data_IF_302738450788
#
_entry.id   IF_302738450788
#
_cell.length_a   1.000
_cell.length_b   1.000
_cell.length_c   1.000
_cell.angle_alpha   90.00
_cell.angle_beta   90.00
_cell.angle_gamma   90.00
#
_symmetry.space_group_name_H-M   'P 1'
#
loop_
_entity.id
_entity.type
_entity.pdbx_description
1 polymer ?
#
# COMPACT_ATOMS: atom_id res chain seq x y z
N UNK A 1 -13.97 -5.92 10.38
CA UNK A 1 -13.00 -5.08 9.64
C UNK A 1 -14.36 -3.66 8.58
N UNK A 2 -13.73 -2.51 8.81
CA UNK A 2 -13.86 -1.41 8.66
C UNK A 2 -12.89 -1.04 6.98
N UNK A 3 -12.96 -0.56 5.68
CA UNK A 3 -12.15 -0.25 4.57
C UNK A 3 -12.89 1.09 3.82
N UNK A 4 -12.17 1.92 3.46
CA UNK A 4 -12.91 2.51 2.66
C UNK A 4 -13.15 1.55 1.04
N UNK A 5 -12.03 1.07 0.75
CA UNK A 5 -12.04 0.07 -0.24
C UNK A 5 -11.52 -1.48 -0.07
N UNK A 6 -12.17 -2.43 -0.50
CA UNK A 6 -12.02 -3.83 -0.61
C UNK A 6 -11.76 -4.19 -1.62
N UNK A 7 -11.19 -5.74 -1.80
CA UNK A 7 -11.53 -6.28 -3.14
C UNK A 7 -12.47 -6.42 -3.61
N UNK A 8 -12.54 -6.56 -5.39
CA UNK A 8 -11.31 -6.97 -5.87
C UNK A 8 -10.88 -5.29 -6.78
N UNK A 9 -10.84 -4.02 -6.33
CA UNK A 9 -9.83 -3.21 -6.06
C UNK A 9 -8.60 -3.36 -5.46
N UNK A 10 -7.71 -3.25 -6.25
CA UNK A 10 -6.46 -3.36 -5.77
C UNK A 10 -5.32 -2.33 -5.28
N UNK A 11 -4.40 -2.68 -4.41
CA UNK A 11 -3.97 -1.47 -3.00
C UNK A 11 -3.47 -1.97 -2.20
N UNK A 12 -2.67 -1.73 -1.38
CA UNK A 12 -1.80 -1.66 -0.08
C UNK A 12 -3.03 -2.00 1.07
N UNK A 13 -4.01 -1.32 1.36
CA UNK A 13 -5.01 -1.33 2.60
C UNK A 13 -5.72 -2.90 1.74
N UNK A 14 -6.35 -2.82 0.80
CA UNK A 14 -7.23 -3.95 0.22
C UNK A 14 -6.52 -5.40 0.04
N UNK A 15 -4.78 -4.92 0.06
CA UNK A 15 -4.43 -6.38 0.08
C UNK A 15 -3.57 -6.98 1.50
N UNK A 16 -3.84 -5.85 2.15
CA UNK A 16 -3.63 -6.06 3.76
C UNK A 16 -5.15 -6.20 4.15
N UNK A 17 -6.35 -6.10 4.12
CA UNK A 17 -7.62 -6.42 4.91
C UNK A 17 -7.62 -7.80 3.84
N UNK A 18 -7.49 -8.20 2.65
CA UNK A 18 -8.07 -9.44 2.52
C UNK A 18 -6.58 -10.65 3.10
N UNK A 19 -5.71 -10.27 3.01
CA UNK A 19 -4.44 -11.13 3.55
C UNK A 19 -4.62 -11.41 4.66
N UNK A 20 -5.49 -10.50 5.81
CA UNK A 20 -5.41 -10.50 7.27
C UNK A 20 -6.61 -11.16 7.35
N UNK A 21 -7.94 -10.66 6.83
CA UNK A 21 -9.18 -11.41 6.99
C UNK A 21 -9.34 -13.06 6.70
N UNK A 22 -8.75 -13.34 5.47
CA UNK A 22 -8.40 -14.29 4.71
C UNK A 22 -7.81 -15.50 6.30
N UNK A 23 -6.63 -14.92 6.70
CA UNK A 23 -6.01 -16.30 7.57
C UNK A 23 -6.92 -15.77 9.23
N UNK A 24 -7.35 -15.25 9.06
CA UNK A 24 -7.90 -14.86 10.44
C UNK A 24 -9.29 -15.49 10.38
N UNK A 25 -10.22 -15.89 9.56
CA UNK A 25 -11.10 -16.38 9.07
C UNK A 25 -10.78 -17.83 8.85
N UNK A 26 -9.72 -18.38 8.46
CA UNK A 26 -8.93 -19.78 8.75
C UNK A 26 -8.97 -20.32 9.79
N UNK A 27 -8.76 -19.34 10.89
CA UNK A 27 -8.34 -19.00 12.19
C UNK A 27 -9.52 -19.32 12.99
N UNK A 28 -10.87 -19.21 12.14
CA UNK A 28 -12.09 -19.47 13.15
C UNK A 28 -12.64 -18.31 13.75
N UNK A 29 -11.61 -17.29 13.44
CA UNK A 29 -12.81 -15.95 13.56
C UNK A 29 -13.71 -15.72 12.69
N UNK A 30 -14.77 -14.99 13.21
CA UNK A 30 -15.87 -14.53 12.04
C UNK A 30 -15.50 -13.30 11.65
N UNK A 31 -15.03 -12.95 10.41
CA UNK A 31 -14.41 -11.74 9.95
C UNK A 31 -16.20 -11.31 8.80
N UNK A 32 -15.92 -10.15 9.15
CA UNK A 32 -16.98 -9.32 8.12
C UNK A 32 -16.10 -8.17 7.64
N UNK A 33 -16.33 -7.76 6.46
CA UNK A 33 -15.72 -6.54 5.88
C UNK A 33 -16.67 -5.53 5.51
N UNK A 34 -16.92 -4.38 6.02
CA UNK A 34 -17.68 -3.61 5.72
C UNK A 34 -16.87 -2.48 5.00
N UNK A 35 -17.24 -2.28 3.47
CA UNK A 35 -16.38 -1.48 2.88
C UNK A 35 -17.37 -0.63 1.98
N UNK A 36 -16.91 0.05 0.80
CA UNK A 36 -17.54 0.81 0.09
C UNK A 36 -17.58 0.60 -1.39
N UNK A 37 -18.17 1.34 -2.30
CA UNK A 37 -18.66 0.65 -3.82
C UNK A 37 -19.16 2.45 -4.39
N UNK A 38 -18.26 3.11 -4.74
CA UNK A 38 -18.88 4.37 -5.40
C UNK A 38 -18.98 4.38 -6.29
N UNK A 39 -18.61 3.42 -7.09
CA UNK A 39 -19.11 3.20 -8.81
C UNK A 39 -20.13 1.76 -8.67
N UNK A 40 -21.04 1.45 -7.55
CA UNK A 40 -22.39 0.86 -7.15
C UNK A 40 -22.21 -0.24 -8.48
N UNK A 41 -21.34 -0.60 -9.07
CA UNK A 41 -21.57 -1.83 -9.62
C UNK A 41 -21.02 -3.50 -9.35
N UNK A 42 -20.34 -3.64 -8.02
CA UNK A 42 -19.92 -4.76 -7.29
C UNK A 42 -21.12 -5.36 -6.59
N UNK A 43 -21.29 -6.29 -6.21
CA UNK A 43 -22.03 -6.84 -5.61
C UNK A 43 -22.56 -6.15 -3.60
N UNK A 44 -23.23 -6.00 -3.65
CA UNK A 44 -23.46 -5.22 -2.15
C UNK A 44 -23.43 -6.24 -0.78
N UNK A 45 -23.19 -7.56 -1.16
CA UNK A 45 -22.78 -8.83 -0.44
C UNK A 45 -21.96 -9.84 -0.67
N UNK A 46 -20.82 -10.45 -0.43
CA UNK A 46 -20.18 -11.51 -1.34
C UNK A 46 -19.48 -12.09 0.09
N UNK A 47 -19.54 -13.42 -0.20
CA UNK A 47 -18.46 -14.63 0.36
C UNK A 47 -16.91 -14.73 0.06
N UNK A 48 -16.09 -14.53 0.83
CA UNK A 48 -14.78 -14.58 0.28
C UNK A 48 -14.24 -15.73 1.11
N UNK A 49 -13.30 -16.79 0.62
CA UNK A 49 -12.66 -17.84 1.29
C UNK A 49 -12.48 -17.72 2.43
N UNK A 50 -12.76 -17.64 3.47
CA UNK A 50 -12.29 -17.06 5.15
C UNK A 50 -13.64 -15.92 5.39
N UNK A 51 -14.42 -14.86 4.67
CA UNK A 51 -14.59 -13.55 5.58
C UNK A 51 -15.48 -13.51 4.27
N UNK A 52 -17.01 -12.61 5.03
CA UNK A 52 -17.90 -11.46 4.25
C UNK A 52 -17.42 -10.31 3.89
N UNK A 53 -17.90 -9.81 2.67
CA UNK A 53 -17.84 -8.66 2.36
C UNK A 53 -19.12 -8.08 2.23
N UNK A 54 -19.20 -7.19 2.84
CA UNK A 54 -20.67 -5.85 2.79
C UNK A 54 -20.14 -4.61 2.14
N UNK A 55 -21.18 -3.63 1.41
CA UNK A 55 -20.60 -2.74 0.52
C UNK A 55 -22.11 -1.52 0.87
N UNK A 56 -21.63 -0.85 0.55
CA UNK A 56 -22.54 0.79 0.56
C UNK A 56 -22.15 1.80 -0.57
N UNK A 57 -23.17 2.21 -0.71
CA UNK A 57 -22.75 3.36 -2.22
C UNK A 57 -21.86 4.35 -1.35
N UNK A 58 -20.95 4.98 -1.80
CA UNK A 58 -19.97 6.13 -1.32
C UNK A 58 -20.19 7.33 -1.42
N UNK A 59 -20.87 8.47 -1.14
CA UNK A 59 -20.81 9.95 -1.57
C UNK A 59 -20.15 11.03 -1.27
N UNK A 60 -19.66 12.06 -1.99
CA UNK A 60 -19.96 11.88 -4.43
C UNK A 60 -19.24 11.19 -4.75
N UNK A 61 -19.97 10.43 -5.24
CA UNK A 61 -18.90 9.14 -6.07
C UNK A 61 -17.36 9.45 -6.29
N UNK A 62 -17.22 10.68 -7.30
CA UNK A 62 -16.44 11.34 -7.85
C UNK A 62 -14.94 11.86 -7.02
N UNK A 63 -15.64 12.20 -5.66
CA UNK A 63 -14.09 12.57 -4.80
C UNK A 63 -13.76 11.71 -3.66
N UNK A 64 -12.47 11.60 -3.42
CA UNK A 64 -12.01 10.97 -2.50
C UNK A 64 -12.21 11.10 -1.13
N UNK A 65 -13.17 12.74 -0.32
CA UNK A 65 -13.53 12.77 0.84
C UNK A 65 -15.05 12.25 0.56
N UNK A 66 -15.48 10.87 0.18
CA UNK A 66 -16.57 10.47 0.18
C UNK A 66 -16.35 9.60 2.15
N UNK A 67 -18.17 9.89 1.84
CA UNK A 67 -18.88 9.27 3.31
C UNK A 67 -19.50 7.96 2.64
N UNK A 68 -19.84 6.87 3.74
CA UNK A 68 -20.77 6.27 3.57
C UNK A 68 -21.59 6.24 4.70
N UNK A 69 -22.75 6.97 4.64
CA UNK A 69 -23.95 7.68 5.81
C UNK A 69 -24.61 5.88 5.74
N UNK A 70 -25.18 5.17 5.01
CA UNK A 70 -24.96 3.35 5.22
C UNK A 70 -24.37 2.71 6.29
N UNK A 71 -23.00 2.78 5.43
CA UNK A 71 -21.98 1.90 6.60
C UNK A 71 -22.21 2.26 7.80
N UNK A 72 -22.45 4.04 8.41
CA UNK A 72 -22.80 4.52 9.45
C UNK A 72 -23.69 4.00 10.28
N UNK A 73 -24.77 3.97 9.71
CA UNK A 73 -25.88 3.54 9.85
C UNK A 73 -26.03 1.87 10.43
N UNK A 74 -25.82 1.64 9.77
CA UNK A 74 -25.56 -0.16 9.71
C UNK A 74 -24.82 -0.70 10.96
N UNK A 75 -23.51 0.44 11.16
CA UNK A 75 -22.95 0.12 13.21
C UNK A 75 -23.27 0.81 13.61
N UNK A 76 -24.48 1.91 13.90
CA UNK A 76 -25.06 2.33 15.32
C UNK A 76 -25.93 1.93 15.37
N UNK A 77 -26.44 0.39 14.47
CA UNK A 77 -27.28 -0.01 14.70
C UNK A 77 -27.22 -1.90 14.90
N UNK A 78 -25.64 -2.36 15.11
CA UNK A 78 -25.33 -3.65 14.85
C UNK A 78 -25.02 -3.63 16.33
N UNK A 79 -25.24 -4.63 17.00
CA UNK A 79 -25.06 -5.23 18.43
C UNK A 79 -24.22 -6.62 18.33
N UNK A 80 -23.49 -7.13 17.03
CA UNK A 80 -23.24 -8.49 17.01
C UNK A 80 -21.47 -8.40 16.71
N UNK A 81 -21.01 -7.27 16.79
CA UNK A 81 -20.15 -7.54 16.59
C UNK A 81 -18.90 -7.28 18.00
N UNK A 82 -17.87 -8.04 18.20
CA UNK A 82 -16.81 -8.01 19.34
C UNK A 82 -15.95 -6.83 19.18
N UNK A 83 -15.62 -6.39 18.21
CA UNK A 83 -14.78 -5.49 17.34
C UNK A 83 -14.83 -4.61 16.43
N UNK A 84 -14.59 -3.61 16.34
CA UNK A 84 -14.77 -3.08 15.05
C UNK A 84 -13.37 -2.00 14.32
N UNK A 85 -12.72 -2.96 13.87
CA UNK A 85 -11.16 -2.66 13.76
C UNK A 85 -11.19 -1.53 11.99
N UNK A 86 -10.91 -0.70 12.11
CA UNK A 86 -10.11 0.17 10.83
C UNK A 86 -9.90 0.25 10.51
N UNK A 87 -9.58 0.81 8.70
CA UNK A 87 -8.18 0.17 7.53
C UNK A 87 -8.25 1.69 7.17
N UNK A 88 -7.23 2.28 8.07
CA UNK A 88 -6.56 4.01 7.24
C UNK A 88 -7.41 4.59 7.54
N UNK A 89 -7.47 6.43 7.70
CA UNK A 89 -7.50 7.41 7.95
C UNK A 89 -8.25 8.19 6.40
N UNK A 90 -8.05 8.07 5.88
CA UNK A 90 -7.49 8.86 3.99
C UNK A 90 -9.17 9.51 4.18
N UNK A 91 -10.29 8.41 3.94
CA UNK A 91 -11.06 9.41 3.79
C UNK A 91 -12.43 8.99 4.94
N UNK A 92 -12.99 10.17 4.62
CA UNK A 92 -14.10 10.16 6.27
C UNK A 92 -15.36 9.19 6.45
N UNK A 93 -15.19 7.85 5.65
CA UNK A 93 -15.39 6.48 6.09
C UNK A 93 -14.86 6.20 7.61
N UNK A 94 -13.73 6.20 7.44
CA UNK A 94 -13.00 5.68 8.99
C UNK A 94 -13.55 6.20 9.92
N UNK A 95 -13.35 7.50 10.21
CA UNK A 95 -13.59 8.50 11.37
C UNK A 95 -14.88 8.48 11.56
N UNK A 96 -16.00 8.29 10.72
CA UNK A 96 -17.66 8.37 11.24
C UNK A 96 -17.66 6.53 11.41
N UNK A 97 -16.93 5.70 10.80
CA UNK A 97 -17.22 4.42 11.34
C UNK A 97 -16.57 3.69 12.66
N UNK A 98 -15.68 4.84 13.04
CA UNK A 98 -15.52 4.80 14.32
C UNK A 98 -16.44 5.37 15.45
N UNK A 99 -16.58 6.76 15.22
CA UNK A 99 -17.25 7.10 16.04
C UNK A 99 -19.07 6.75 15.95
N UNK A 100 -19.08 6.03 14.91
CA UNK A 100 -20.60 5.59 15.11
C UNK A 100 -20.37 3.86 15.97
N UNK A 101 -19.47 3.08 15.83
CA UNK A 101 -18.89 2.32 16.64
C UNK A 101 -18.96 2.19 17.95
N UNK A 102 -17.94 3.68 18.36
CA UNK A 102 -17.91 3.92 19.89
C UNK A 102 -19.05 4.73 20.28
N UNK A 103 -19.89 5.29 19.73
CA UNK A 103 -21.03 5.69 20.15
C UNK A 103 -22.11 4.59 20.99
N UNK A 104 -22.32 2.67 20.05
CA UNK A 104 -22.75 2.15 20.70
C UNK A 104 -22.11 1.13 21.31
N UNK A 105 -21.01 1.41 21.63
CA UNK A 105 -20.46 1.06 22.64
C UNK A 105 -19.09 -0.27 22.39
N UNK A 106 -19.17 -0.59 20.79
CA UNK A 106 -18.45 -1.70 20.66
C UNK A 106 -16.92 -1.28 20.71
N UNK A 107 -16.17 -1.69 21.30
CA UNK A 107 -14.60 -2.04 21.29
C UNK A 107 -13.93 -1.44 19.73
N UNK A 108 -13.12 -0.31 19.23
CA UNK A 108 -12.54 -0.18 18.48
C UNK A 108 -11.58 0.07 18.17
N UNK A 109 -10.45 -0.49 17.04
CA UNK A 109 -9.00 -0.56 16.93
C UNK A 109 -8.70 0.17 15.22
N UNK A 110 -7.71 0.97 15.32
CA UNK A 110 -7.47 1.49 14.23
C UNK A 110 -6.20 1.39 13.94
N UNK A 111 -5.70 0.74 12.64
CA UNK A 111 -4.79 0.45 11.72
C UNK A 111 -4.35 1.64 10.75
N UNK A 112 -3.24 2.48 11.18
CA UNK A 112 -3.09 3.72 10.37
C UNK A 112 -1.96 2.92 8.78
N UNK A 113 -2.54 3.51 7.98
CA UNK A 113 -2.37 3.53 6.47
C UNK A 113 -1.81 4.69 6.03
N UNK A 114 -1.53 5.08 6.47
CA UNK A 114 -1.77 6.93 5.35
C UNK A 114 -0.89 7.37 4.13
N UNK A 115 0.14 6.53 4.32
CA UNK A 115 1.22 6.96 2.96
C UNK A 115 2.05 7.71 3.47
N UNK A 116 1.63 8.71 4.68
CA UNK A 116 2.22 10.55 4.87
C UNK A 116 1.41 11.48 3.98
N UNK A 117 2.11 12.23 4.54
CA UNK A 117 0.41 13.87 3.96
C UNK A 117 1.19 14.13 2.33
N UNK A 118 2.00 13.78 1.99
CA UNK A 118 1.92 13.45 0.37
C UNK A 118 1.61 12.28 -0.38
N UNK A 119 0.68 11.30 0.66
CA UNK A 119 0.05 10.11 -0.05
C UNK A 119 -0.90 10.41 -1.06
N UNK A 120 -1.24 11.54 -0.83
CA UNK A 120 -2.42 12.31 -1.71
C UNK A 120 -2.15 13.12 -2.79
N UNK A 121 -2.88 13.21 -3.96
CA UNK A 121 -2.41 13.85 -5.04
C UNK A 121 -2.98 15.23 -4.71
N UNK A 122 -4.23 15.57 -3.98
CA UNK A 122 -4.47 16.62 -4.07
C UNK A 122 -3.15 18.11 -3.07
N UNK A 123 -2.77 18.85 -3.05
CA UNK A 123 -1.78 19.66 -2.96
C UNK A 123 -2.86 20.48 -1.17
N UNK A 124 -3.77 21.00 -1.96
CA UNK A 124 -4.51 21.34 -0.20
C UNK A 124 -4.90 20.58 0.74
N UNK A 125 -4.97 18.84 0.29
CA UNK A 125 -5.22 18.13 1.40
C UNK A 125 -4.10 17.77 2.03
N UNK A 126 -2.93 18.38 1.18
CA UNK A 126 -1.88 17.62 1.88
C UNK A 126 -1.21 19.02 3.17
N UNK A 127 -1.86 20.37 3.22
CA UNK A 127 -1.86 21.17 3.89
C UNK A 127 -2.84 21.17 5.28
N UNK A 128 -4.14 20.52 4.53
CA UNK A 128 -5.11 20.65 5.67
C UNK A 128 -4.64 19.19 6.51
N UNK A 129 -4.18 18.22 6.19
CA UNK A 129 -4.29 17.11 7.16
C UNK A 129 -3.50 16.90 8.24
N UNK A 130 -2.84 17.72 8.99
CA UNK A 130 -2.62 18.19 10.40
C UNK A 130 -3.37 18.56 11.46
N UNK A 131 -4.23 19.47 10.48
CA UNK A 131 -5.63 19.69 11.28
C UNK A 131 -6.70 18.85 11.12
N UNK A 132 -6.77 18.57 10.05
CA UNK A 132 -7.75 16.96 9.78
C UNK A 132 -7.01 16.22 11.25
N UNK A 133 -5.43 15.53 11.20
CA UNK A 133 -5.70 15.01 12.36
C UNK A 133 -5.40 15.45 13.78
N UNK A 134 -5.32 16.48 13.70
CA UNK A 134 -5.55 17.13 15.37
C UNK A 134 -6.70 17.13 15.74
N UNK A 135 -7.90 17.59 15.08
CA UNK A 135 -9.32 17.74 15.17
C UNK A 135 -10.14 16.05 15.33
N UNK A 136 -9.40 14.80 14.91
CA UNK A 136 -9.69 13.44 14.77
C UNK A 136 -8.96 13.23 16.28
N UNK A 137 -8.02 13.40 16.81
CA UNK A 137 -7.01 13.12 17.99
C UNK A 137 -7.99 12.86 18.70
N UNK A 138 -9.24 13.42 19.35
CA UNK A 138 -9.51 12.51 20.41
C UNK A 138 -10.52 11.43 20.08
N UNK A 139 -10.81 11.01 19.24
CA UNK A 139 -11.95 9.74 18.66
C UNK A 139 -10.39 8.63 18.56
N UNK A 140 -9.13 8.52 18.00
CA UNK A 140 -8.19 7.99 17.84
C UNK A 140 -7.79 7.63 19.03
N UNK A 141 -7.73 8.97 19.98
CA UNK A 141 -6.97 8.52 21.54
C UNK A 141 -8.87 7.59 22.49
N UNK A 142 -9.64 7.75 21.90
CA UNK A 142 -10.78 6.87 22.55
C UNK A 142 -10.58 5.54 21.36
N UNK A 143 -9.81 5.04 20.66
CA UNK A 143 -9.97 3.49 20.24
C UNK A 143 -9.54 3.08 21.67
N UNK A 144 -10.13 1.49 21.68
CA UNK A 144 -9.35 0.29 22.73
C UNK A 144 -7.54 -0.10 21.95
N UNK A 145 -7.16 0.01 20.68
CA UNK A 145 -6.05 -0.39 20.15
C UNK A 145 -5.45 0.26 19.03
N UNK A 146 -4.87 1.10 19.16
CA UNK A 146 -4.10 2.13 17.33
C UNK A 146 -3.30 0.76 17.18
N UNK A 147 -2.89 1.01 15.88
CA UNK A 147 -1.71 -0.15 15.32
C UNK A 147 -1.00 0.70 14.04
N UNK A 148 0.09 1.11 14.33
CA UNK A 148 1.00 1.09 13.03
C UNK A 148 1.54 0.03 12.70
N UNK A 149 2.28 0.28 10.92
CA UNK A 149 2.54 -0.81 9.94
C UNK A 149 3.83 -0.28 9.62
N UNK A 150 4.62 0.68 10.24
CA UNK A 150 5.81 1.45 10.03
C UNK A 150 6.07 2.43 11.48
N UNK A 151 7.37 2.23 11.80
CA UNK A 151 7.74 3.32 12.67
C UNK A 151 7.75 4.29 12.60
N UNK A 152 7.84 4.79 10.70
CA UNK A 152 7.38 6.27 10.25
C UNK A 152 6.10 6.62 10.51
N UNK A 153 5.54 6.09 10.46
CA UNK A 153 4.01 6.23 11.05
C UNK A 153 3.31 6.24 12.15
N UNK A 154 3.87 5.98 12.83
CA UNK A 154 4.10 5.77 14.64
C UNK A 154 4.89 6.91 14.91
N UNK A 155 5.81 7.46 14.52
CA UNK A 155 6.56 8.77 14.72
C UNK A 155 5.28 9.74 14.33
N UNK A 156 5.13 9.75 12.66
CA UNK A 156 4.31 10.87 12.29
C UNK A 156 2.86 11.12 13.21
N UNK A 157 2.05 10.09 13.91
CA UNK A 157 1.26 10.10 14.88
C UNK A 157 1.67 10.35 15.95
N UNK A 158 2.79 10.51 16.77
CA UNK A 158 2.71 11.00 17.84
C UNK A 158 2.58 12.14 18.45
N UNK A 159 2.94 13.46 17.71
CA UNK A 159 2.44 14.84 18.00
C UNK A 159 0.89 15.08 17.95
N UNK A 160 0.06 13.95 17.77
CA UNK A 160 -1.30 14.33 17.41
C UNK A 160 -1.51 13.26 18.60
N UNK A 161 -1.87 12.14 19.13
CA UNK A 161 -1.69 11.38 19.87
C UNK A 161 -1.27 11.83 21.73
N UNK A 162 -0.53 12.55 21.72
CA UNK A 162 0.25 13.01 23.01
C UNK A 162 0.89 11.92 23.63
N UNK A 163 0.20 11.91 25.17
CA UNK A 163 0.84 10.53 25.87
C UNK A 163 0.42 9.08 25.17
N UNK A 164 -0.91 8.84 24.35
CA UNK A 164 -1.56 8.31 23.75
C UNK A 164 -0.11 6.99 22.93
N UNK A 165 0.75 8.10 22.16
CA UNK A 165 1.49 7.52 21.44
C UNK A 165 2.24 6.73 21.63
N UNK A 166 2.82 6.35 23.04
CA UNK A 166 3.37 5.20 23.21
C UNK A 166 2.38 3.95 23.46
N UNK A 167 1.06 3.82 23.12
CA UNK A 167 0.39 2.84 23.13
C UNK A 167 0.19 2.45 21.82
N UNK A 168 0.28 3.05 20.72
CA UNK A 168 0.41 2.62 19.23
C UNK A 168 1.00 1.11 19.22
N UNK A 169 0.56 -0.07 18.82
CA UNK A 169 1.17 -1.47 18.90
C UNK A 169 2.14 -1.28 17.29
N UNK A 170 3.38 -1.56 16.82
CA UNK A 170 3.60 -1.82 15.70
C UNK A 170 3.67 -3.31 14.95
N UNK A 171 2.90 -3.41 14.14
CA UNK A 171 2.55 -4.84 13.62
C UNK A 171 2.48 -4.25 12.10
N UNK A 172 3.49 -4.64 11.06
CA UNK A 172 4.02 -4.75 10.13
C UNK A 172 3.46 -5.42 9.35
N UNK A 173 3.22 -5.15 7.69
CA UNK A 173 2.11 -6.33 6.88
C UNK A 173 3.36 -7.42 6.43
N UNK A 174 2.68 -8.60 6.16
CA UNK A 174 3.33 -9.44 5.54
C UNK A 174 4.02 -9.54 4.32
N UNK A 175 5.21 -9.93 3.91
CA UNK A 175 6.28 -9.41 2.95
C UNK A 175 6.69 -10.10 1.94
N UNK A 176 5.04 -11.48 1.80
CA UNK A 176 5.93 -12.88 1.20
C UNK A 176 5.98 -12.41 -0.38
N UNK A 177 6.86 -13.62 -1.26
CA UNK A 177 7.17 -12.85 -2.57
C UNK A 177 5.72 -13.42 -2.94
N UNK A 178 5.60 -13.08 -4.30
CA UNK A 178 3.91 -13.08 -4.75
C UNK A 178 4.56 -14.32 -5.61
N UNK A 179 3.44 -14.82 -5.41
CA UNK A 179 2.93 -16.60 -6.25
C UNK A 179 3.98 -15.99 -7.92
N UNK A 180 4.58 -17.40 -8.47
CA UNK A 180 5.15 -17.31 -9.92
C UNK A 180 4.18 -18.05 -10.55
N UNK A 181 4.28 -17.32 -11.69
CA UNK A 181 3.40 -18.61 -12.85
C UNK A 181 3.96 -18.41 -14.23
N UNK A 182 4.43 -19.06 -15.16
CA UNK A 182 4.87 -18.93 -15.84
C UNK A 182 3.91 -17.99 -17.59
N UNK A 183 2.83 -17.52 -17.00
CA UNK A 183 2.37 -16.92 -17.50
C UNK A 183 2.48 -15.36 -18.11
N UNK A 184 3.34 -14.80 -17.32
CA UNK A 184 3.55 -13.72 -17.81
C UNK A 184 4.49 -13.44 -19.04
N UNK A 185 4.41 -13.10 -20.21
CA UNK A 185 5.45 -12.55 -21.24
C UNK A 185 6.29 -11.56 -20.58
N UNK A 186 7.88 -11.51 -20.08
CA UNK A 186 9.02 -11.31 -19.93
C UNK A 186 9.53 -10.48 -20.97
N UNK A 187 9.88 -8.98 -21.15
CA UNK A 187 10.34 -8.10 -22.19
C UNK A 187 11.73 -8.92 -22.47
N UNK A 188 12.20 -9.14 -23.44
CA UNK A 188 13.43 -9.60 -23.87
C UNK A 188 14.53 -8.65 -23.46
N UNK A 189 15.78 -8.56 -22.62
CA UNK A 189 16.63 -7.43 -22.83
C UNK A 189 17.30 -7.18 -20.99
N UNK A 190 18.70 -6.73 -21.01
CA UNK A 190 19.01 -6.69 -19.90
C UNK A 190 19.42 -5.84 -19.68
N UNK A 191 19.77 -4.46 -18.74
CA UNK A 191 19.04 -5.27 -17.12
C UNK A 191 17.73 -4.77 -17.66
N UNK A 192 16.99 -5.66 -16.81
CA UNK A 192 15.11 -5.52 -16.36
C UNK A 192 14.86 -4.93 -15.50
N UNK A 193 14.52 -3.49 -15.37
CA UNK A 193 13.68 -2.68 -14.34
C UNK A 193 12.59 -2.57 -14.67
N UNK A 194 11.92 -2.80 -13.37
CA UNK A 194 10.79 -2.94 -12.98
C UNK A 194 10.11 -2.09 -11.85
N UNK A 195 9.29 -1.22 -12.06
CA UNK A 195 8.35 -0.51 -11.62
C UNK A 195 7.14 -0.70 -10.85
N UNK A 196 6.60 -1.37 -10.22
CA UNK A 196 5.53 -1.69 -9.51
C UNK A 196 4.49 -0.64 -8.48
N UNK A 197 3.54 -0.41 -8.74
CA UNK A 197 2.54 -0.15 -8.02
C UNK A 197 1.48 1.51 -8.47
N UNK A 198 0.67 1.77 -8.36
CA UNK A 198 -0.92 2.59 -8.87
C UNK A 198 -0.13 3.72 -9.62
N UNK A 199 -0.49 3.87 -10.55
CA UNK A 199 -0.09 5.15 -11.36
C UNK A 199 -0.98 6.27 -11.39
N UNK A 200 0.10 6.50 -9.90
CA UNK A 200 -0.22 8.12 -9.29
C UNK A 200 1.16 8.73 -9.21
N UNK A 201 1.37 10.28 -9.34
CA UNK A 201 2.54 10.47 -10.14
C UNK A 201 3.25 10.67 -8.62
N UNK A 202 2.52 10.76 -7.38
CA UNK A 202 3.37 10.20 -6.04
C UNK A 202 4.59 9.15 -6.06
N UNK A 203 3.98 8.13 -7.13
CA UNK A 203 4.46 6.83 -6.81
C UNK A 203 5.87 6.84 -7.79
N UNK A 204 6.20 7.53 -8.50
CA UNK A 204 7.26 8.34 -9.15
C UNK A 204 8.27 7.09 -9.89
N UNK A 205 7.18 6.65 -10.69
CA UNK A 205 7.01 5.90 -11.74
C UNK A 205 7.94 6.86 -13.23
N UNK A 206 7.64 8.17 -13.03
CA UNK A 206 8.27 9.01 -14.31
C UNK A 206 9.55 9.03 -13.64
N UNK A 207 10.09 9.04 -12.78
CA UNK A 207 11.57 9.27 -11.98
C UNK A 207 12.23 8.31 -13.00
N UNK A 208 12.24 6.62 -12.79
CA UNK A 208 12.80 6.07 -13.39
C UNK A 208 13.07 5.94 -15.17
N UNK A 209 11.69 6.46 -15.40
CA UNK A 209 11.33 6.69 -17.05
C UNK A 209 12.30 7.46 -17.94
N UNK A 210 12.76 8.57 -16.32
CA UNK A 210 13.53 9.75 -16.73
C UNK A 210 14.87 9.48 -17.02
N UNK A 211 15.37 8.48 -16.26
CA UNK A 211 16.46 7.93 -16.62
C UNK A 211 16.22 7.37 -16.91
N UNK A 212 15.96 6.14 -18.24
CA UNK A 212 16.10 5.28 -19.30
C UNK A 212 17.13 5.93 -19.89
N UNK A 213 16.71 7.19 -20.82
CA UNK A 213 17.71 7.48 -21.84
C UNK A 213 19.30 7.17 -21.25
N UNK A 214 19.84 8.11 -20.15
CA UNK A 214 20.83 7.35 -20.01
C UNK A 214 21.14 6.04 -19.18
N UNK A 215 20.46 5.43 -18.86
CA UNK A 215 20.27 3.71 -18.30
C UNK A 215 20.66 3.14 -20.35
N UNK A 216 20.20 3.63 -20.89
CA UNK A 216 20.03 3.28 -22.44
C UNK A 216 21.62 3.23 -23.37
N UNK A 217 22.24 4.69 -22.45
CA UNK A 217 23.19 4.70 -22.65
C UNK A 217 24.46 4.05 -22.35
N UNK A 218 24.06 3.58 -21.21
CA UNK A 218 25.40 2.50 -20.77
C UNK A 218 25.07 1.10 -20.94
N UNK A 219 23.52 0.79 -21.13
CA UNK A 219 23.28 -0.76 -21.22
C UNK A 219 22.36 -0.87 -22.62
N UNK A 220 22.52 -0.70 -24.09
CA UNK A 220 21.30 -0.72 -25.18
C UNK A 220 20.51 -1.41 -25.33
N UNK A 221 20.50 -2.72 -24.03
CA UNK A 221 19.51 -3.65 -24.35
C UNK A 221 18.65 -3.49 -22.81
N UNK A 222 18.57 -2.49 -22.19
CA UNK A 222 17.71 -2.62 -21.23
C UNK A 222 16.56 -2.41 -21.22
N UNK A 223 15.78 -2.73 -20.46
CA UNK A 223 14.04 -2.61 -20.56
C UNK A 223 13.57 -2.44 -19.08
N UNK A 224 12.38 -1.31 -19.44
CA UNK A 224 11.60 -0.54 -18.54
C UNK A 224 10.17 -1.37 -18.09
N UNK A 225 9.85 -1.93 -17.16
CA UNK A 225 8.18 -2.30 -17.06
C UNK A 225 8.00 -1.34 -15.86
N UNK A 226 6.63 -0.94 -16.44
CA UNK A 226 6.08 0.19 -15.56
C UNK A 226 4.46 -0.88 -15.31
N UNK A 227 4.68 -1.51 -13.73
CA UNK A 227 3.36 -2.27 -13.64
C UNK A 227 2.49 -1.43 -12.68
N UNK A 228 1.00 -1.51 -13.29
CA UNK A 228 -0.24 -0.78 -12.35
C UNK A 228 -1.00 -0.23 -13.44
N UNK A 229 -1.86 0.65 -12.36
CA UNK A 229 -3.00 1.17 -13.41
C UNK A 229 -3.21 2.50 -12.43
N UNK A 230 -3.56 3.88 -13.46
CA UNK A 230 -3.96 4.52 -12.32
C UNK A 230 -4.10 5.98 -13.66
N UNK A 231 -4.65 7.27 -12.85
CA UNK A 231 -4.96 8.54 -13.79
C UNK A 231 -3.73 8.76 -14.88
N UNK A 232 -2.25 8.35 -13.76
CA UNK A 232 -0.86 8.89 -14.50
C UNK A 232 -0.19 8.25 -15.45
N UNK A 233 -0.87 7.19 -16.09
CA UNK A 233 -0.90 6.46 -17.28
C UNK A 233 -0.47 7.48 -18.48
N UNK A 234 -1.32 7.82 -19.17
CA UNK A 234 -1.21 8.93 -20.05
C UNK A 234 -0.17 10.02 -19.84
N UNK A 235 0.33 10.34 -18.82
CA UNK A 235 1.17 11.15 -18.43
C UNK A 235 2.94 10.35 -19.02
N UNK A 236 2.65 9.06 -18.43
CA UNK A 236 3.57 8.20 -18.27
C UNK A 236 4.18 7.70 -20.13
N UNK A 237 3.12 7.90 -20.18
CA UNK A 237 3.16 7.14 -22.11
C UNK A 237 3.81 8.31 -22.90
N UNK A 238 3.30 9.75 -22.66
CA UNK A 238 3.73 10.70 -23.34
C UNK A 238 5.11 11.42 -23.22
N UNK A 239 5.18 11.28 -21.87
CA UNK A 239 6.92 11.12 -21.42
C UNK A 239 7.68 10.08 -21.74
N UNK A 240 7.60 8.87 -22.11
CA UNK A 240 7.94 7.77 -22.72
C UNK A 240 8.22 8.30 -24.45
N UNK A 241 7.59 8.63 -24.85
CA UNK A 241 7.41 9.47 -26.23
C UNK A 241 8.22 10.56 -26.77
N UNK A 242 8.35 11.57 -25.67
CA UNK A 242 9.34 13.01 -25.29
C UNK A 242 10.24 12.46 -25.53
N UNK A 243 10.58 11.35 -24.40
CA UNK A 243 12.22 11.26 -24.76
C UNK A 243 12.97 10.08 -25.79
N UNK A 244 11.57 9.39 -26.52
CA UNK A 244 12.33 8.71 -27.61
C UNK A 244 12.43 7.26 -27.19
N UNK A 245 12.20 6.92 -25.90
CA UNK A 245 12.12 5.75 -25.46
C UNK A 245 10.80 4.37 -25.61
N UNK A 246 10.09 4.61 -26.34
CA UNK A 246 8.72 3.92 -26.41
C UNK A 246 9.20 2.85 -26.77
N UNK A 247 9.73 2.19 -27.36
CA UNK A 247 10.13 0.57 -27.53
C UNK A 247 10.62 0.23 -26.72
N UNK A 248 11.36 0.71 -25.86
CA UNK A 248 11.63 0.09 -24.60
C UNK A 248 11.18 0.03 -23.13
N UNK A 249 9.94 1.08 -23.12
CA UNK A 249 9.17 0.89 -22.44
C UNK A 249 7.70 -0.26 -22.27
N UNK A 250 7.51 -1.06 -21.31
CA UNK A 250 6.25 -1.55 -21.32
C UNK A 250 5.32 -1.07 -20.18
N UNK A 251 4.33 -0.80 -20.07
CA UNK A 251 3.51 -0.42 -19.35
C UNK A 251 1.97 -0.98 -19.25
N UNK A 252 1.56 -1.77 -18.06
CA UNK A 252 0.68 -2.68 -18.24
C UNK A 252 0.23 -3.14 -16.84
N UNK A 253 -0.91 -3.79 -16.63
CA UNK A 253 -1.57 -3.89 -15.46
C UNK A 253 -2.13 -5.04 -15.35
N UNK A 254 -1.59 -5.64 -14.21
CA UNK A 254 -1.83 -6.80 -13.43
C UNK A 254 -3.05 -7.03 -12.69
N UNK A 255 -4.47 -7.62 -13.13
CA UNK A 255 -5.62 -7.82 -12.09
C UNK A 255 -5.28 -9.09 -11.16
N UNK A 256 -5.94 -9.12 -10.05
CA UNK A 256 -6.07 -10.10 -9.03
C UNK A 256 -5.69 -11.50 -9.84
N UNK A 257 -6.22 -11.77 -10.88
CA UNK A 257 -6.11 -13.41 -11.51
C UNK A 257 -5.00 -13.45 -11.74
N UNK A 258 -4.27 -12.68 -12.32
CA UNK A 258 -2.64 -12.59 -12.60
C UNK A 258 -1.60 -11.93 -12.30
N UNK A 259 -1.75 -12.22 -10.21
CA UNK A 259 -0.90 -12.23 -9.21
C UNK A 259 0.86 -12.94 -9.35
N UNK A 260 0.38 -14.40 -10.11
CA UNK A 260 1.36 -15.16 -10.79
C UNK A 260 2.05 -14.38 -11.73
N UNK A 261 1.82 -13.91 -12.59
CA UNK A 261 2.60 -13.64 -14.01
C UNK A 261 3.35 -11.93 -13.37
N UNK A 262 2.47 -11.06 -12.33
CA UNK A 262 3.64 -10.36 -11.67
C UNK A 262 4.68 -10.63 -10.65
N UNK A 263 4.77 -11.20 -9.97
CA UNK A 263 5.34 -12.20 -9.34
C UNK A 263 6.54 -12.83 -10.25
N UNK A 264 6.75 -13.52 -11.33
CA UNK A 264 7.22 -13.72 -12.31
C UNK A 264 8.22 -12.86 -12.84
N UNK A 265 7.71 -11.81 -13.49
CA UNK A 265 7.81 -10.34 -13.48
C UNK A 265 8.80 -9.57 -12.65
N UNK A 266 8.34 -9.55 -10.97
CA UNK A 266 9.58 -9.07 -10.01
C UNK A 266 10.50 -9.91 -10.05
N UNK A 267 10.69 -11.37 -9.92
CA UNK A 267 11.20 -12.27 -9.66
C UNK A 267 12.46 -12.37 -10.65
N UNK A 268 12.09 -12.18 -11.90
CA UNK A 268 12.82 -12.40 -13.42
C UNK A 268 13.64 -10.37 -13.47
N UNK A 269 13.63 -9.82 -12.55
CA UNK A 269 13.76 -8.19 -13.18
C UNK A 269 15.55 -8.32 -12.36
N UNK A 270 16.25 -7.47 -12.39
CA UNK A 270 17.57 -6.97 -12.26
C UNK A 270 17.17 -6.30 -11.29
N UNK A 271 16.41 -5.23 -11.32
CA UNK A 271 16.33 -4.26 -9.98
C UNK A 271 14.57 -3.89 -10.07
N UNK A 272 14.01 -4.01 -8.78
CA UNK A 272 12.87 -2.95 -8.72
C UNK A 272 13.67 -1.56 -8.47
N UNK A 273 12.49 -0.85 -8.93
CA UNK A 273 12.65 1.06 -8.63
C UNK A 273 11.38 1.17 -8.21
N UNK A 274 11.43 2.20 -6.95
CA UNK A 274 10.14 2.71 -6.19
C UNK A 274 10.41 3.69 -5.82
N UNK A 275 10.54 5.33 -6.97
CA UNK A 275 10.87 6.08 -6.45
C UNK A 275 9.61 7.22 -5.77
N UNK A 276 8.55 6.58 -4.94
CA UNK A 276 7.68 7.24 -4.07
C UNK A 276 8.18 8.07 -3.15
N UNK A 277 7.35 9.29 -3.35
CA UNK A 277 7.29 10.62 -2.56
C UNK A 277 6.91 10.21 -1.00
N UNK A 278 6.40 8.94 -1.02
CA UNK A 278 5.56 9.05 0.26
C UNK A 278 5.10 7.52 0.52
N UNK A 279 5.34 6.40 1.58
CA UNK A 279 4.91 5.08 1.42
C UNK A 279 5.15 5.29 3.39
N UNK A 280 4.23 3.98 3.62
CA UNK A 280 3.98 3.71 4.92
C UNK A 280 5.08 2.56 5.49
N UNK A 281 4.46 1.24 4.60
CA UNK A 281 5.43 0.43 4.57
C UNK A 281 4.77 -0.50 3.18
N UNK A 282 6.27 -0.24 2.15
CA UNK A 282 6.29 -0.33 1.04
C UNK A 282 6.21 -1.77 0.89
N UNK A 283 5.09 -2.42 0.46
CA UNK A 283 4.26 -3.81 0.41
C UNK A 283 5.39 -4.92 -0.78
N UNK A 284 5.41 -3.49 -2.02
CA UNK A 284 5.75 -4.03 -3.31
C UNK A 284 7.41 -4.33 -3.70
N UNK A 285 8.01 -3.43 -2.56
CA UNK A 285 9.55 -3.44 -2.34
C UNK A 285 9.86 -4.77 -1.39
N UNK A 286 8.97 -5.17 -0.28
CA UNK A 286 9.18 -5.97 0.11
C UNK A 286 9.02 -7.19 -0.07
N UNK A 287 7.75 -7.33 -0.62
CA UNK A 287 7.70 -8.81 -2.01
C UNK A 287 9.11 -9.28 -3.26
N UNK A 288 9.44 -7.70 -3.68
CA UNK A 288 10.62 -8.15 -4.60
C UNK A 288 11.80 -8.61 -3.91
N UNK A 289 12.03 -7.94 -2.71
CA UNK A 289 13.14 -8.11 -2.03
C UNK A 289 13.33 -9.78 -1.38
N UNK A 290 12.04 -10.25 -0.88
CA UNK A 290 11.51 -11.46 -0.77
C UNK A 290 11.48 -12.16 -2.07
N UNK A 291 11.24 -12.41 -2.91
CA UNK A 291 11.42 -12.90 -4.47
C UNK A 291 13.24 -13.19 -4.51
N UNK A 292 14.66 -12.00 -4.15
CA UNK A 292 15.47 -11.86 -4.38
C UNK A 292 16.02 -11.16 -4.81
N UNK A 293 14.71 -9.96 -5.65
CA UNK A 293 14.91 -8.89 -6.77
C UNK A 293 15.45 -7.91 -5.67
N UNK A 294 16.83 -7.16 -5.91
CA UNK A 294 17.31 -5.74 -5.20
C UNK A 294 16.49 -4.49 -5.77
N UNK A 295 16.33 -3.56 -4.76
CA UNK A 295 15.93 -2.34 -4.86
C UNK A 295 16.45 -1.41 -4.92
N UNK A 296 15.68 -0.29 -5.74
CA UNK A 296 16.76 0.87 -5.70
C UNK A 296 15.02 2.25 -5.03
N UNK A 297 15.19 2.52 -4.01
CA UNK A 297 14.20 3.17 -3.50
C UNK A 297 14.24 4.73 -3.22
N UNK A 298 13.69 5.60 -3.20
CA UNK A 298 13.81 6.68 -2.68
C UNK A 298 13.73 7.02 -1.34
N UNK A 299 14.88 7.84 -0.90
CA UNK A 299 15.35 8.09 0.59
C UNK A 299 14.19 8.64 0.77
N UNK A 300 12.94 8.42 1.31
CA UNK A 300 11.29 9.12 1.90
C UNK A 300 10.68 7.78 2.80
N UNK A 301 10.87 8.80 3.98
CA UNK A 301 9.39 7.98 4.99
C UNK A 301 9.60 6.30 5.17
N UNK A 302 8.39 5.46 4.92
CA UNK A 302 9.19 4.47 5.23
C UNK A 302 9.98 3.49 3.92
N UNK A 303 10.48 4.00 3.15
CA UNK A 303 11.28 3.45 2.46
C UNK A 303 13.21 3.96 2.64
N UNK A 304 12.76 5.06 3.77
CA UNK A 304 14.34 5.01 4.28
C UNK A 304 14.82 4.17 5.27
N UNK A 305 13.59 3.56 6.03
CA UNK A 305 13.76 2.29 6.67
C UNK A 305 14.23 1.24 6.12
N UNK A 306 14.40 0.83 5.03
CA UNK A 306 14.60 -0.01 3.99
C UNK A 306 16.48 0.59 3.49
N UNK A 307 16.38 1.47 3.71
CA UNK A 307 17.86 2.11 3.32
C UNK A 307 18.81 1.50 4.64
N UNK A 308 18.56 1.88 5.70
CA UNK A 308 19.06 2.06 7.02
C UNK A 308 19.31 0.80 7.73
N UNK A 309 18.31 -0.05 7.25
CA UNK A 309 18.60 -1.44 7.06
C UNK A 309 19.64 -2.27 6.46
N UNK A 310 20.11 -1.58 5.18
CA UNK A 310 20.92 -2.48 4.34
C UNK A 310 19.81 -2.90 3.28
N UNK A 311 18.34 -3.21 3.08
CA UNK A 311 17.84 -3.83 2.45
C UNK A 311 17.59 -3.48 1.05
N UNK A 312 17.75 -2.17 1.16
CA UNK A 312 17.53 -1.08 -0.67
C UNK A 312 18.06 -0.07 -0.25
N UNK A 313 18.99 0.12 -1.63
CA UNK A 313 19.58 1.23 -2.23
C UNK A 313 18.85 2.32 -1.94
N UNK A 314 19.35 3.38 -1.02
CA UNK A 314 18.63 4.52 -1.60
C UNK A 314 18.78 5.86 -2.48
N UNK A 315 17.90 6.32 -2.94
CA UNK A 315 18.02 7.51 -4.09
C UNK A 315 17.45 9.38 -3.55
N UNK A 316 18.03 9.92 -3.37
CA UNK A 316 17.16 11.67 -3.00
C UNK A 316 16.36 11.98 -4.01
N UNK A 317 14.92 12.19 -3.91
CA UNK A 317 14.24 12.84 -4.90
C UNK A 317 14.47 13.78 -5.80
N UNK A 318 15.66 14.17 -5.49
CA UNK A 318 16.47 15.82 -5.91
C UNK A 318 17.22 15.13 -7.17
N UNK A 319 17.73 13.80 -7.10
CA UNK A 319 18.34 13.28 -8.15
C UNK A 319 18.19 13.61 -9.49
N UNK A 320 19.10 14.04 -10.28
CA UNK A 320 19.12 14.18 -11.39
C UNK A 320 19.07 12.92 -12.53
N UNK A 321 18.05 12.96 -13.65
CA UNK A 321 18.10 11.73 -14.19
C UNK A 321 19.19 10.19 -14.46
N UNK A 322 20.46 11.32 -14.74
CA UNK A 322 21.85 10.37 -14.66
C UNK A 322 22.34 10.14 -13.47
N UNK A 323 22.22 10.78 -12.33
CA UNK A 323 22.47 9.76 -11.24
C UNK A 323 21.14 8.83 -10.35
N UNK A 324 20.07 8.87 -11.13
CA UNK A 324 19.32 7.73 -11.00
C UNK A 324 19.47 6.92 -11.72
N UNK A 325 20.09 6.58 -12.79
CA UNK A 325 19.94 6.34 -13.73
C UNK A 325 21.57 4.89 -13.62
N UNK A 326 22.89 6.09 -13.30
CA UNK A 326 23.89 4.97 -12.48
C UNK A 326 23.68 4.09 -11.11
N UNK A 327 22.56 4.84 -10.37
CA UNK A 327 22.11 4.00 -9.02
C UNK A 327 21.71 2.47 -9.57
N UNK A 328 20.88 2.91 -10.71
CA UNK A 328 19.81 1.72 -11.30
C UNK A 328 20.56 0.98 -12.09
N UNK A 329 21.90 0.94 -12.35
CA UNK A 329 22.46 0.12 -13.18
C UNK A 329 23.66 -0.40 -12.05
N UNK A 330 24.11 0.54 -10.92
CA UNK A 330 24.74 0.23 -9.89
C UNK A 330 23.85 -1.34 -9.02
N UNK A 331 22.64 -0.82 -9.10
CA UNK A 331 21.91 -2.23 -7.87
C UNK A 331 21.83 -3.14 -8.91
N UNK A 332 21.28 -3.08 -10.36
CA UNK A 332 21.26 -4.26 -11.12
C UNK A 332 22.35 -5.36 -11.06
N UNK A 333 23.55 -5.08 -10.95
CA UNK A 333 25.06 -5.33 -11.49
C UNK A 333 25.34 -5.76 -10.36
N UNK A 334 25.00 -5.48 -8.76
CA UNK A 334 25.51 -6.37 -7.61
C UNK A 334 25.17 -7.73 -7.68
N UNK A 335 26.05 -8.38 -7.08
CA UNK A 335 25.69 -9.73 -6.87
C UNK A 335 24.32 -10.42 -6.29
N UNK A 336 23.93 -11.23 -6.32
CA UNK A 336 22.66 -11.92 -6.46
C UNK A 336 22.48 -12.43 -4.40
N UNK A 337 21.96 -11.58 -3.74
CA UNK A 337 22.25 -12.17 -2.27
C UNK A 337 20.55 -12.70 -2.26
N UNK A 338 20.74 -13.89 -1.36
CA UNK A 338 19.87 -14.45 -0.88
C UNK A 338 18.44 -13.70 0.21
N UNK A 339 17.51 -13.95 -0.08
CA UNK A 339 16.38 -13.33 0.29
C UNK A 339 16.85 -13.06 1.76
N UNK A 340 16.00 -11.51 2.22
CA UNK A 340 16.33 -11.48 3.69
C UNK A 340 15.36 -12.04 4.57
N UNK A 341 15.40 -12.16 5.47
CA UNK A 341 14.10 -12.62 6.66
C UNK A 341 13.30 -11.11 6.64
N UNK A 342 12.26 -11.35 5.98
CA UNK A 342 10.74 -10.28 6.16
C UNK A 342 9.82 -10.89 6.91
N UNK A 343 8.85 -9.81 7.58
CA UNK A 343 7.45 -10.02 8.07
C UNK A 343 6.74 -10.85 7.22
N UNK A 344 5.95 -11.76 7.80
CA UNK A 344 5.00 -13.04 7.33
C UNK A 344 3.97 -12.20 7.33
N UNK A 345 2.87 -12.67 6.56
CA UNK A 345 1.57 -12.44 7.05
C UNK A 345 0.67 -13.17 8.18
N UNK A 346 1.20 -14.53 8.14
CA UNK A 346 1.24 -15.19 9.22
C UNK A 346 1.28 -14.57 10.90
N UNK A 347 2.87 -14.03 10.89
CA UNK A 347 3.44 -12.65 12.09
C UNK A 347 2.55 -11.94 11.90
N UNK A 348 1.82 -11.56 11.80
CA UNK A 348 1.35 -9.97 11.24
C UNK A 348 -0.26 -10.24 11.68
N UNK A 349 -1.23 -11.45 11.36
CA UNK A 349 -2.29 -12.27 11.96
C UNK A 349 -2.17 -12.69 13.30
N UNK A 350 -1.11 -13.21 13.92
CA UNK A 350 -0.58 -13.52 15.15
C UNK A 350 -0.70 -12.61 15.93
N UNK A 351 -0.21 -11.60 15.75
CA UNK A 351 0.01 -10.33 16.34
C UNK A 351 -1.39 -9.67 16.21
N UNK A 352 -1.96 -9.66 15.52
CA UNK A 352 -3.65 -8.73 15.45
C UNK A 352 -4.76 -9.70 16.27
N UNK A 353 -4.25 -10.89 15.96
CA UNK A 353 -5.12 -11.82 16.98
C UNK A 353 -5.06 -12.11 18.40
N UNK A 354 -3.95 -11.60 18.58
CA UNK A 354 -3.65 -11.49 20.21
C UNK A 354 -4.24 -10.12 20.25
N UNK A 355 -3.86 -9.28 19.84
CA UNK A 355 -4.35 -8.08 19.90
C UNK A 355 -6.06 -7.74 20.40
N UNK A 356 -6.39 -8.69 19.46
CA UNK A 356 -8.07 -8.82 19.54
C UNK A 356 -8.66 -9.60 20.94
N UNK A 357 -7.80 -10.43 20.98
CA UNK A 357 -8.44 -10.94 22.53
C UNK A 357 -8.00 -10.42 23.51
N UNK A 358 -7.24 -9.49 23.06
CA UNK A 358 -6.69 -8.42 24.79
C UNK A 358 -7.75 -7.32 24.76
N UNK A 359 -8.54 -7.16 23.48
CA UNK A 359 -9.61 -5.31 23.21
C UNK A 359 -10.89 -6.63 23.39
N UNK A 360 -11.36 -7.69 23.27
CA UNK A 360 -12.25 -8.29 23.65
C UNK A 360 -12.65 -8.66 25.51
N UNK A 361 -11.59 -9.08 25.72
CA UNK A 361 -11.33 -9.30 27.16
C UNK A 361 -11.69 -8.45 28.08
#
# INVERSE_FOLDING_TARGET
MVSAFAFPLMGGIATHVHEVSTRLGAAGVDVTVLTTDPSGELPVAEEVPGYRVRRWRAYPRSRDYYLAPGLARHLLRSRDYDVVHVQGIHTLVAPVALAAAQRVGIPTMLTIHTGGPKGHPSRVRRYLRPLQWWGLAPLLRSTAALVAVSDYERQMFAPFLGDAAGSIRLIRNGCEPLPVDDSAEIPEGSPLLVSVGRLERFKGHHRILGALPDILAAAPNARLVIAGSGPYEQPLRTMARRLGVSDRVSICAFGPERRGAMGKLVADADVMCLLSESESHPVAVMEALGAGTKALVADTTGLSALGRSGLATTISLEAPPEQVAAAALAVAAAAPSAPPSLPSWDDCVEQLHRLYREVTA
#
